data_IF_075080789942
#
_entry.id   IF_075080789942
#
_cell.length_a   1.000
_cell.length_b   1.000
_cell.length_c   1.000
_cell.angle_alpha   90.00
_cell.angle_beta   90.00
_cell.angle_gamma   90.00
#
_symmetry.space_group_name_H-M   'P 1'
#
loop_
_entity.id
_entity.type
_entity.pdbx_description
1 polymer ?
#
# COMPACT_ATOMS: atom_id res chain seq x y z
N UNK A 1 5.25 11.20 -9.11
CA UNK A 1 6.14 10.62 -8.63
C UNK A 1 6.86 9.50 -8.21
N UNK A 2 7.98 9.36 -8.11
CA UNK A 2 8.80 7.91 -8.39
C UNK A 2 8.37 7.50 -6.88
N UNK A 3 8.37 6.13 -7.11
CA UNK A 3 8.19 5.38 -5.75
C UNK A 3 9.39 4.44 -5.41
N UNK A 4 9.67 4.20 -3.68
CA UNK A 4 10.50 3.99 -3.33
C UNK A 4 10.90 2.26 -4.28
N UNK A 5 12.12 2.19 -4.47
CA UNK A 5 11.92 0.57 -5.17
C UNK A 5 11.37 -0.45 -4.58
N UNK A 6 11.02 -0.70 -3.32
CA UNK A 6 10.12 -1.55 -2.38
C UNK A 6 9.31 -1.36 -2.83
N UNK A 7 8.27 -0.42 -2.47
CA UNK A 7 7.19 -0.03 -2.27
C UNK A 7 6.41 -0.17 -4.09
N UNK A 8 7.60 0.04 -4.64
CA UNK A 8 7.56 -0.03 -6.32
C UNK A 8 7.13 -1.24 -6.52
N UNK A 9 7.98 -2.37 -6.54
CA UNK A 9 8.33 -3.79 -6.73
C UNK A 9 6.74 -4.09 -5.46
N UNK A 10 6.31 -3.80 -4.68
CA UNK A 10 5.10 -4.67 -4.29
C UNK A 10 3.78 -4.38 -4.73
N UNK A 11 3.63 -2.66 -5.28
CA UNK A 11 2.37 -2.21 -5.91
C UNK A 11 2.68 -2.36 -7.65
N UNK A 12 3.58 -3.08 -7.76
CA UNK A 12 3.63 -2.94 -9.37
C UNK A 12 3.79 -1.53 -10.38
N UNK A 13 4.42 -0.70 -9.48
CA UNK A 13 4.22 0.67 -10.11
C UNK A 13 5.87 1.57 -9.77
N UNK A 14 6.58 2.28 -10.58
CA UNK A 14 7.52 2.44 -10.82
C UNK A 14 7.65 3.83 -10.45
N UNK A 15 6.33 4.58 -10.97
CA UNK A 15 6.70 6.29 -11.34
C UNK A 15 5.00 6.29 -12.22
N UNK A 16 4.03 6.85 -10.90
CA UNK A 16 2.81 7.16 -11.01
C UNK A 16 2.21 8.48 -10.78
N UNK A 17 1.07 9.17 -10.85
CA UNK A 17 0.43 10.17 -10.26
C UNK A 17 0.39 9.76 -8.86
N UNK A 18 0.04 10.89 -7.82
CA UNK A 18 -0.14 10.54 -6.46
C UNK A 18 -1.39 9.65 -6.40
N UNK A 19 -2.94 10.32 -7.11
CA UNK A 19 -3.92 9.38 -6.92
C UNK A 19 -3.87 8.28 -7.02
N UNK A 20 -2.83 7.99 -8.73
CA UNK A 20 -3.24 6.24 -8.42
C UNK A 20 -2.21 5.28 -7.43
N UNK A 21 -0.97 6.31 -7.48
CA UNK A 21 -0.99 5.44 -6.11
C UNK A 21 -0.77 5.37 -4.63
N UNK A 22 -2.04 6.10 -4.51
CA UNK A 22 -2.59 5.93 -3.34
C UNK A 22 -3.89 4.63 -3.58
N UNK A 23 -4.49 4.93 -5.15
CA UNK A 23 -5.49 3.88 -5.51
C UNK A 23 -4.94 2.47 -5.08
N UNK A 24 -3.77 2.30 -5.51
CA UNK A 24 -3.05 1.01 -5.79
C UNK A 24 -2.76 0.81 -4.68
N UNK A 25 -2.10 1.31 -3.26
CA UNK A 25 -2.05 0.87 -1.84
C UNK A 25 -3.10 0.91 -1.18
N UNK A 26 -4.13 1.14 -1.61
CA UNK A 26 -6.22 1.17 -0.56
C UNK A 26 -6.15 -0.65 -1.53
N UNK A 27 -6.04 -0.67 -2.86
CA UNK A 27 -6.19 -1.59 -3.21
C UNK A 27 -4.98 -2.94 -2.99
N UNK A 28 -4.08 -2.54 -2.47
CA UNK A 28 -3.13 -3.65 -1.29
C UNK A 28 -3.83 -3.77 -0.27
N UNK A 29 -4.03 -3.24 0.28
CA UNK A 29 -4.38 -3.09 1.81
C UNK A 29 -5.67 -4.19 1.68
N UNK A 30 -6.84 -4.06 0.78
CA UNK A 30 -7.88 -4.51 1.39
C UNK A 30 -7.81 -6.13 0.41
N UNK A 31 -6.71 -6.40 -0.69
CA UNK A 31 -6.63 -8.01 -1.25
C UNK A 31 -5.83 -8.47 0.29
N UNK A 32 -5.36 -7.71 0.84
CA UNK A 32 -4.43 -8.09 1.90
C UNK A 32 -4.59 -8.28 3.52
N UNK A 33 -6.15 -7.87 3.18
CA UNK A 33 -7.02 -7.31 4.75
C UNK A 33 -6.20 -7.26 5.59
N UNK A 34 -5.39 -6.58 5.10
CA UNK A 34 -4.42 -5.19 6.26
C UNK A 34 -5.63 -4.08 6.57
N UNK A 35 -6.59 -4.13 6.42
CA UNK A 35 -7.77 -2.89 7.38
C UNK A 35 -7.95 -3.63 8.96
N UNK A 36 -8.00 -2.99 9.92
CA UNK A 36 -8.11 -3.41 11.29
C UNK A 36 -9.51 -3.83 11.26
N UNK A 37 -9.84 -5.04 12.05
CA UNK A 37 -11.54 -4.68 11.89
C UNK A 37 -12.48 -4.83 13.09
N UNK A 38 -11.14 -3.85 13.84
CA UNK A 38 -12.41 -3.41 15.23
C UNK A 38 -12.03 -1.87 14.90
N UNK A 39 -11.07 -0.98 13.94
CA UNK A 39 -11.33 -0.06 13.72
C UNK A 39 -10.48 0.18 12.36
N UNK A 40 -11.76 0.73 11.57
CA UNK A 40 -11.14 0.68 9.99
C UNK A 40 -10.59 1.99 9.44
N UNK A 41 -9.81 2.92 10.46
CA UNK A 41 -8.89 3.83 10.16
C UNK A 41 -7.70 3.70 10.59
N UNK A 42 -7.37 2.52 10.64
CA UNK A 42 -6.02 2.00 10.68
C UNK A 42 -5.92 0.47 10.04
N UNK A 43 -4.41 0.62 9.22
CA UNK A 43 -3.87 -0.56 8.37
C UNK A 43 -2.70 -0.87 9.46
N UNK A 44 -3.34 -2.50 9.64
CA UNK A 44 -1.95 -3.09 9.79
C UNK A 44 -0.49 -3.81 8.74
N UNK A 45 -0.24 -2.66 8.99
CA UNK A 45 1.45 -2.71 8.26
C UNK A 45 1.89 -4.30 8.36
N UNK A 46 1.87 -4.66 7.33
CA UNK A 46 2.87 -6.52 7.04
C UNK A 46 3.99 -6.43 7.17
N UNK A 47 4.58 -7.79 7.04
CA UNK A 47 6.33 -7.22 7.32
C UNK A 47 6.75 -6.62 6.14
N UNK A 48 5.78 -6.56 5.03
CA UNK A 48 6.60 -5.60 3.46
C UNK A 48 6.43 -3.69 4.10
N UNK A 49 5.63 -3.86 5.12
CA UNK A 49 5.18 -2.01 5.35
C UNK A 49 6.33 -2.13 6.31
N UNK A 50 6.39 -2.74 7.37
CA UNK A 50 7.18 -2.86 8.89
C UNK A 50 9.10 -3.00 8.50
N UNK A 51 9.70 -2.61 7.19
CA UNK A 51 11.14 -2.87 7.04
C UNK A 51 11.20 -1.37 6.10
#
# INVERSE_FOLDING_TARGET
FKLDPRLARLLGIHTQTRSSIIQALWQYVKTNKLQDSHDKEYINCDKYFQQ
#
